data_IF_914328478733
#
_entry.id   IF_914328478733
#
_cell.length_a   1.000
_cell.length_b   1.000
_cell.length_c   1.000
_cell.angle_alpha   90.00
_cell.angle_beta   90.00
_cell.angle_gamma   90.00
#
_symmetry.space_group_name_H-M   'P 1'
#
loop_
_entity.id
_entity.type
_entity.pdbx_description
1 polymer ?
#
# COMPACT_ATOMS: atom_id res chain seq x y z
N UNK A 1 -37.71 -12.11 -1.38
CA UNK A 1 -36.52 -12.15 -2.64
C UNK A 1 -35.46 -11.39 -2.33
N UNK A 2 -35.48 -10.14 -1.64
CA UNK A 2 -34.55 -8.35 -1.75
C UNK A 2 -32.78 -9.01 -1.24
N UNK A 3 -33.07 -10.04 -0.31
CA UNK A 3 -31.25 -9.92 -0.45
C UNK A 3 -29.93 -10.71 -0.86
N UNK A 4 -30.59 -10.89 -1.66
CA UNK A 4 -29.79 -11.89 -2.81
C UNK A 4 -28.80 -11.17 -4.00
N UNK A 5 -30.00 -9.45 -4.60
CA UNK A 5 -29.34 -8.52 -4.95
C UNK A 5 -28.27 -7.73 -4.46
N UNK A 6 -27.96 -7.77 -3.26
CA UNK A 6 -27.22 -6.54 -2.91
C UNK A 6 -25.72 -7.69 -2.65
N UNK A 7 -25.22 -8.51 -2.67
CA UNK A 7 -24.38 -9.74 -2.61
C UNK A 7 -23.31 -9.38 -3.84
N UNK A 8 -23.99 -9.36 -5.40
CA UNK A 8 -23.39 -9.75 -5.95
C UNK A 8 -22.87 -8.10 -6.96
N UNK A 9 -23.59 -6.93 -6.59
CA UNK A 9 -23.09 -5.80 -6.08
C UNK A 9 -22.11 -5.81 -5.75
N UNK A 10 -22.00 -5.95 -4.26
CA UNK A 10 -20.56 -5.81 -4.22
C UNK A 10 -19.32 -6.32 -4.11
N UNK A 11 -19.65 -7.96 -4.60
CA UNK A 11 -17.97 -8.14 -5.12
C UNK A 11 -17.49 -7.70 -6.70
N UNK A 12 -18.50 -7.62 -7.39
CA UNK A 12 -18.11 -6.56 -8.68
C UNK A 12 -17.57 -5.15 -8.36
N UNK A 13 -18.19 -4.35 -7.40
CA UNK A 13 -17.48 -3.40 -7.09
C UNK A 13 -15.72 -3.18 -6.32
N UNK A 14 -15.78 -4.15 -5.43
CA UNK A 14 -14.64 -4.64 -5.06
C UNK A 14 -13.84 -5.29 -6.09
N UNK A 15 -14.19 -5.95 -7.19
CA UNK A 15 -13.09 -6.83 -7.81
C UNK A 15 -12.41 -5.36 -8.37
N UNK A 16 -13.39 -5.04 -9.28
CA UNK A 16 -13.28 -3.01 -9.78
C UNK A 16 -12.13 -1.92 -8.81
N UNK A 17 -12.44 -2.07 -7.71
CA UNK A 17 -11.69 -1.62 -6.58
C UNK A 17 -10.17 -1.95 -6.95
N UNK A 18 -10.25 -3.71 -6.60
CA UNK A 18 -8.77 -3.75 -6.88
C UNK A 18 -7.87 -3.95 -7.49
N UNK A 19 -8.60 -4.06 -9.19
CA UNK A 19 -8.22 -3.79 -9.99
C UNK A 19 -7.59 -2.72 -10.49
N UNK A 20 -8.13 -1.36 -10.38
CA UNK A 20 -7.79 -0.08 -10.37
C UNK A 20 -6.48 -0.03 -9.64
N UNK A 21 -6.74 -0.39 -8.43
CA UNK A 21 -5.19 -0.09 -7.56
C UNK A 21 -4.05 -1.04 -7.60
N UNK A 22 -4.46 -2.36 -8.45
CA UNK A 22 -3.13 -3.03 -9.00
C UNK A 22 -2.51 -2.13 -10.30
N UNK A 23 -3.42 -1.83 -11.01
CA UNK A 23 -3.40 -0.77 -12.51
C UNK A 23 -2.61 0.41 -11.99
N UNK A 24 -3.01 1.34 -10.94
CA UNK A 24 -2.06 2.32 -10.82
C UNK A 24 -1.19 2.25 -9.24
N UNK A 25 -0.84 1.14 -9.11
CA UNK A 25 0.46 0.69 -8.61
C UNK A 25 1.36 0.25 -9.56
N UNK A 26 1.07 -0.31 -10.82
CA UNK A 26 1.96 -0.85 -12.27
C UNK A 26 2.27 0.02 -12.70
N UNK A 27 1.58 1.30 -12.38
CA UNK A 27 2.12 2.90 -13.59
C UNK A 27 2.95 3.56 -12.46
N UNK A 28 2.39 3.55 -11.30
CA UNK A 28 3.44 3.85 -10.28
C UNK A 28 4.90 3.80 -10.26
N UNK A 29 4.68 2.10 -9.91
CA UNK A 29 6.24 1.46 -9.99
C UNK A 29 6.96 1.58 -11.00
N UNK A 30 6.26 1.52 -12.55
CA UNK A 30 7.17 2.29 -13.92
C UNK A 30 7.51 3.33 -13.98
N UNK A 31 6.78 4.45 -13.28
CA UNK A 31 6.83 6.16 -13.60
C UNK A 31 7.79 5.98 -12.51
N UNK A 32 8.46 5.88 -11.30
CA UNK A 32 8.85 5.29 -10.03
C UNK A 32 10.58 5.19 -10.79
N UNK A 33 10.33 4.18 -11.48
CA UNK A 33 11.92 3.79 -11.94
C UNK A 33 12.71 4.48 -13.06
N UNK A 34 11.83 4.94 -14.15
CA UNK A 34 11.96 5.63 -15.41
C UNK A 34 12.61 7.52 -15.24
N UNK A 35 11.61 7.63 -13.48
CA UNK A 35 12.08 9.07 -12.89
C UNK A 35 12.71 9.04 -12.17
N UNK A 36 13.82 8.18 -11.52
CA UNK A 36 14.62 7.83 -10.69
C UNK A 36 14.09 8.44 -9.27
N UNK A 37 12.35 7.65 -8.92
CA UNK A 37 12.29 7.99 -7.59
C UNK A 37 11.98 7.31 -6.70
N UNK A 38 12.17 7.17 -5.59
CA UNK A 38 12.23 6.28 -4.75
C UNK A 38 11.46 6.49 -3.78
N UNK A 39 10.80 7.72 -4.07
CA UNK A 39 9.84 7.63 -3.14
C UNK A 39 7.96 7.78 -3.75
N UNK A 40 7.81 7.46 -5.53
CA UNK A 40 7.39 6.64 -6.06
C UNK A 40 7.33 5.28 -5.82
N UNK A 41 8.70 4.57 -5.98
CA UNK A 41 8.91 3.34 -5.72
C UNK A 41 8.71 2.78 -4.41
N UNK A 42 8.54 3.49 -3.36
CA UNK A 42 8.17 3.53 -1.80
C UNK A 42 6.87 3.09 -1.99
N UNK A 43 6.20 3.88 -2.00
CA UNK A 43 4.61 4.26 -2.22
C UNK A 43 4.02 2.64 -2.88
N UNK A 44 4.44 2.75 -3.90
CA UNK A 44 3.77 1.70 -5.35
C UNK A 44 4.45 0.20 -4.67
N UNK A 45 5.78 -0.32 -3.60
CA UNK A 45 5.62 -1.14 -2.55
C UNK A 45 4.67 -1.35 -2.15
N UNK A 46 4.35 -0.18 -0.78
CA UNK A 46 3.48 -0.41 0.06
C UNK A 46 2.25 -0.73 -0.68
N UNK A 47 1.24 0.16 -1.56
CA UNK A 47 -0.14 -0.12 -2.19
C UNK A 47 0.36 -1.79 -2.89
N UNK A 48 1.13 -2.43 -3.07
CA UNK A 48 1.21 -3.28 -4.14
C UNK A 48 1.02 -4.27 -2.61
N UNK A 49 1.97 -4.17 -1.44
CA UNK A 49 1.73 -5.37 -0.29
C UNK A 49 0.15 -5.26 0.28
N UNK A 50 -0.28 -3.82 -0.01
CA UNK A 50 -2.10 -4.05 0.74
C UNK A 50 -3.23 -4.60 -0.26
N UNK A 51 -2.69 -4.75 -1.51
CA UNK A 51 -3.62 -5.61 -2.32
C UNK A 51 -3.26 -6.45 -1.96
N UNK A 52 -2.16 -7.09 -2.31
CA UNK A 52 -1.73 -8.53 -1.96
C UNK A 52 -2.41 -9.04 -0.35
N UNK A 53 -2.36 -8.39 0.22
CA UNK A 53 -2.96 -8.69 1.53
C UNK A 53 -4.57 -8.82 1.24
N UNK A 54 -5.14 -7.86 0.65
CA UNK A 54 -6.88 -8.16 0.54
C UNK A 54 -6.91 -9.22 -0.40
N UNK A 55 -6.28 -9.62 -1.43
CA UNK A 55 -6.39 -10.79 -2.30
C UNK A 55 -5.96 -11.88 -1.18
N UNK A 56 -5.28 -12.24 -0.77
CA UNK A 56 -4.27 -12.97 -0.23
C UNK A 56 -5.94 -13.58 1.19
N UNK A 57 -6.35 -12.46 1.93
CA UNK A 57 -7.55 -12.44 2.80
C UNK A 57 -8.99 -13.04 2.34
N UNK A 58 -8.54 -12.73 0.66
CA UNK A 58 -10.00 -13.02 0.16
C UNK A 58 -10.21 -14.59 0.02
N UNK A 59 -9.13 -14.98 -0.15
CA UNK A 59 -8.47 -16.09 -0.89
C UNK A 59 -8.84 -17.11 0.45
N UNK A 60 -8.11 -16.86 1.68
CA UNK A 60 -7.89 -17.85 3.08
C UNK A 60 -9.86 -17.58 3.32
N UNK A 61 -9.79 -17.04 3.12
CA UNK A 61 -11.91 -16.85 3.50
C UNK A 61 -12.62 -17.91 2.37
N UNK A 62 -12.25 -17.79 1.06
CA UNK A 62 -12.91 -18.60 0.11
C UNK A 62 -12.24 -20.06 0.48
N UNK A 63 -11.00 -20.80 1.24
CA UNK A 63 -10.70 -21.86 1.90
C UNK A 63 -11.37 -22.25 2.72
N UNK A 64 -11.62 -21.18 4.19
CA UNK A 64 -12.41 -21.69 4.81
C UNK A 64 -13.91 -22.07 4.24
N UNK A 65 -14.50 -21.34 3.46
CA UNK A 65 -15.71 -21.66 3.08
C UNK A 65 -16.24 -23.27 2.49
N UNK A 66 -15.27 -23.70 2.34
CA UNK A 66 -14.71 -25.29 1.09
C UNK A 66 -14.84 -26.02 2.56
N UNK A 67 -14.80 -25.81 3.71
CA UNK A 67 -14.55 -26.63 4.73
C UNK A 67 -13.20 -27.15 5.14
N UNK A 68 -12.17 -26.75 4.43
CA UNK A 68 -10.73 -26.75 4.98
C UNK A 68 -10.08 -26.57 6.31
N UNK A 69 -10.13 -27.14 7.04
CA UNK A 69 -9.58 -27.28 8.64
C UNK A 69 -8.60 -26.40 8.59
N UNK A 70 -7.78 -26.21 7.76
CA UNK A 70 -6.59 -25.53 7.82
C UNK A 70 -6.49 -23.98 7.47
N UNK A 71 -7.51 -23.74 7.18
CA UNK A 71 -7.38 -22.27 6.46
C UNK A 71 -7.04 -21.17 7.62
N UNK A 72 -7.25 -20.94 8.81
CA UNK A 72 -6.34 -20.36 9.83
C UNK A 72 -4.67 -20.59 9.57
N UNK A 73 -4.57 -21.66 9.48
CA UNK A 73 -3.10 -21.84 9.19
C UNK A 73 -2.35 -21.17 8.08
N UNK A 74 -3.28 -21.48 7.02
CA UNK A 74 -3.26 -20.63 5.27
C UNK A 74 -3.35 -19.29 5.80
N UNK A 75 -4.27 -18.78 6.06
CA UNK A 75 -4.25 -17.81 6.00
C UNK A 75 -3.01 -16.90 6.99
N UNK A 76 -2.21 -17.77 8.30
CA UNK A 76 -0.93 -17.14 9.26
C UNK A 76 0.24 -17.09 8.24
N UNK A 77 0.08 -18.06 7.40
CA UNK A 77 1.94 -18.16 6.31
C UNK A 77 1.13 -17.25 5.29
N UNK A 78 0.19 -17.08 4.72
CA UNK A 78 -0.01 -15.95 3.73
C UNK A 78 0.50 -14.81 4.13
N UNK A 79 -0.21 -14.49 5.39
CA UNK A 79 0.09 -13.16 6.32
C UNK A 79 1.92 -12.62 6.53
N UNK A 80 2.68 -14.21 7.05
CA UNK A 80 3.74 -13.65 7.10
C UNK A 80 4.36 -13.58 6.24
N UNK A 81 4.19 -14.21 4.67
CA UNK A 81 5.14 -14.21 3.46
C UNK A 81 4.63 -12.93 2.69
N UNK A 82 3.90 -11.94 3.12
CA UNK A 82 3.56 -11.03 2.53
C UNK A 82 4.43 -10.18 3.33
N UNK A 83 4.12 -10.15 4.98
CA UNK A 83 4.78 -9.15 5.74
C UNK A 83 6.72 -9.32 5.73
N UNK A 84 6.76 -10.87 4.87
CA UNK A 84 8.42 -10.87 4.75
C UNK A 84 9.06 -10.24 3.81
N UNK A 85 7.93 -10.11 2.58
CA UNK A 85 8.07 -9.81 1.26
C UNK A 85 8.02 -7.72 1.02
N UNK A 86 7.06 -7.72 1.99
CA UNK A 86 7.44 -6.54 2.29
C UNK A 86 8.64 -5.68 2.96
N UNK A 87 9.24 -6.55 3.90
CA UNK A 87 10.31 -6.32 4.58
C UNK A 87 11.48 -6.43 3.77
N UNK A 88 11.51 -7.13 3.06
CA UNK A 88 12.43 -6.99 1.75
C UNK A 88 12.29 -6.21 0.61
N UNK A 89 11.21 -5.54 0.60
CA UNK A 89 10.92 -4.53 -0.40
C UNK A 89 11.45 -2.69 0.13
N UNK A 90 11.27 -2.89 1.60
CA UNK A 90 11.51 -1.86 2.53
C UNK A 90 13.07 -1.85 2.21
N UNK A 91 13.91 -2.95 2.22
CA UNK A 91 15.34 -2.66 2.68
C UNK A 91 15.98 -2.81 1.19
N UNK A 92 15.34 -2.84 -0.11
CA UNK A 92 15.95 -2.63 -1.03
C UNK A 92 15.64 -1.21 -1.29
N UNK A 93 14.66 -0.72 -1.23
CA UNK A 93 13.93 0.85 -1.39
C UNK A 93 15.60 1.57 -0.40
N UNK A 94 15.34 1.27 0.80
CA UNK A 94 16.29 2.24 1.88
C UNK A 94 17.83 1.91 1.12
N UNK A 95 18.39 0.88 0.78
CA UNK A 95 19.45 0.69 -0.34
C UNK A 95 19.76 1.74 -1.11
N UNK A 96 18.82 1.43 -2.25
CA UNK A 96 18.15 2.61 -3.13
C UNK A 96 18.90 4.09 -2.59
N UNK A 97 17.45 4.53 -1.78
CA UNK A 97 17.81 5.98 -1.00
C UNK A 97 19.72 6.00 -0.41
N UNK A 98 20.32 5.31 -0.09
CA UNK A 98 21.07 5.48 0.65
C UNK A 98 22.31 5.30 -0.98
N UNK A 99 21.92 4.78 -1.68
CA UNK A 99 23.12 5.27 -2.78
C UNK A 99 22.73 6.39 -3.56
N UNK A 100 21.46 7.09 -3.47
CA UNK A 100 20.99 8.00 -4.07
C UNK A 100 21.53 9.29 -3.43
N UNK A 101 21.62 9.18 -2.40
CA UNK A 101 21.93 10.21 -1.25
C UNK A 101 23.72 10.29 -1.56
N UNK A 102 24.27 9.12 -1.67
CA UNK A 102 25.84 9.16 -1.82
C UNK A 102 26.15 9.51 -3.47
N UNK A 103 25.21 9.00 -4.62
CA UNK A 103 25.40 9.57 -6.06
C UNK A 103 24.05 9.98 -6.52
N UNK A 104 23.97 11.01 -5.83
CA UNK A 104 22.73 11.90 -6.70
C UNK A 104 22.59 11.48 -8.03
N UNK A 105 21.57 11.70 -8.33
CA UNK A 105 20.43 11.13 -9.86
C UNK A 105 19.65 12.00 -10.26
N UNK A 106 19.55 12.53 -11.23
CA UNK A 106 18.19 13.55 -12.05
C UNK A 106 17.29 12.63 -11.79
N UNK A 107 15.98 13.72 -11.01
CA UNK A 107 15.31 13.34 -10.53
C UNK A 107 13.97 14.06 -11.75
N UNK A 108 12.94 13.10 -12.28
CA UNK A 108 11.78 13.79 -12.99
C UNK A 108 10.72 14.30 -11.73
N UNK A 109 10.77 15.48 -11.27
CA UNK A 109 9.63 16.17 -10.56
C UNK A 109 8.55 16.07 -10.96
N UNK A 110 8.34 16.50 -12.21
CA UNK A 110 7.34 16.79 -12.90
C UNK A 110 6.47 15.17 -12.85
N UNK A 111 6.95 14.42 -13.64
CA UNK A 111 6.43 12.93 -13.32
C UNK A 111 6.01 12.99 -11.77
N UNK A 112 6.86 13.23 -11.17
CA UNK A 112 6.34 12.42 -9.66
C UNK A 112 5.21 13.21 -9.01
N UNK A 113 5.02 14.24 -9.32
CA UNK A 113 4.12 15.21 -8.82
C UNK A 113 2.64 15.03 -9.69
N UNK A 114 3.03 14.34 -10.89
CA UNK A 114 1.51 13.88 -11.29
C UNK A 114 1.14 12.88 -11.39
N UNK A 115 2.17 11.15 -11.09
CA UNK A 115 1.66 10.01 -10.46
C UNK A 115 1.17 10.44 -9.35
N UNK A 116 2.25 11.10 -8.18
CA UNK A 116 1.31 10.91 -6.81
C UNK A 116 0.44 11.53 -6.55
N UNK A 117 -0.08 12.73 -7.42
CA UNK A 117 -1.04 13.36 -7.66
C UNK A 117 -2.15 12.61 -8.01
N UNK A 118 -2.34 11.53 -8.47
CA UNK A 118 -3.05 10.65 -8.74
C UNK A 118 -3.73 10.07 -7.93
N UNK A 119 -2.99 9.68 -7.17
CA UNK A 119 -2.56 8.99 -6.29
C UNK A 119 -3.18 9.55 -5.30
N UNK A 120 -2.79 10.63 -4.45
CA UNK A 120 -3.87 11.63 -3.57
C UNK A 120 -5.39 11.55 -4.36
N UNK A 121 -5.97 11.68 -5.66
CA UNK A 121 -7.19 11.49 -5.82
C UNK A 121 -7.77 10.31 -5.70
N UNK A 122 -7.26 8.88 -5.98
CA UNK A 122 -7.51 7.87 -5.86
C UNK A 122 -8.08 7.85 -4.31
N UNK A 123 -6.73 7.67 -3.57
CA UNK A 123 -7.33 7.63 -1.98
C UNK A 123 -7.89 8.71 -1.18
N UNK A 124 -7.54 9.81 -1.77
CA UNK A 124 -9.02 10.74 -0.82
C UNK A 124 -9.92 10.53 -1.44
N UNK A 125 -10.45 10.02 -2.36
CA UNK A 125 -12.25 9.70 -3.08
C UNK A 125 -12.12 8.96 -2.13
N UNK A 126 -11.53 7.55 -2.18
CA UNK A 126 -11.90 6.37 -1.50
C UNK A 126 -12.50 6.73 0.15
N UNK A 127 -11.00 8.06 0.99
CA UNK A 127 -11.51 7.97 2.28
C UNK A 127 -12.31 8.75 2.11
N UNK A 128 -13.00 9.56 1.27
CA UNK A 128 -14.33 10.54 1.45
C UNK A 128 -15.07 9.63 0.95
N UNK A 129 -15.61 8.48 0.31
CA UNK A 129 -16.62 7.41 0.02
C UNK A 129 -16.90 6.98 1.25
N UNK A 130 -15.87 6.33 1.97
CA UNK A 130 -16.04 5.35 2.86
C UNK A 130 -16.30 6.21 4.44
N UNK A 131 -16.54 7.60 4.51
CA UNK A 131 -16.92 8.70 5.40
C UNK A 131 -18.68 8.79 5.70
N UNK A 132 -19.04 8.41 3.98
CA UNK A 132 -20.63 8.54 4.07
C UNK A 132 -21.11 7.17 4.28
N UNK A 133 -20.55 6.39 4.26
CA UNK A 133 -20.88 4.52 4.32
C UNK A 133 -21.89 4.28 6.17
N UNK A 134 -21.51 5.34 6.73
CA UNK A 134 -21.81 4.85 8.65
C UNK A 134 -20.40 4.69 9.26
N UNK A 135 -20.39 5.97 10.13
CA UNK A 135 -19.01 5.55 11.28
C UNK A 135 -18.70 4.69 12.55
N UNK A 136 -19.97 3.68 12.40
CA UNK A 136 -20.21 2.94 13.28
C UNK A 136 -19.35 1.22 13.31
N UNK A 137 -18.84 1.18 11.57
CA UNK A 137 -18.52 -0.34 11.38
C UNK A 137 -16.99 0.10 11.95
N UNK A 138 -16.68 -0.90 12.42
CA UNK A 138 -15.07 -0.94 12.86
C UNK A 138 -14.18 -1.26 11.70
N UNK A 139 -14.63 -1.77 10.76
CA UNK A 139 -14.10 -2.27 9.31
C UNK A 139 -14.18 -0.73 8.01
N UNK A 140 -15.05 -0.21 8.35
CA UNK A 140 -15.12 1.19 7.55
C UNK A 140 -14.25 2.29 7.96
N UNK A 141 -14.39 2.23 9.02
CA UNK A 141 -13.25 3.04 10.08
C UNK A 141 -11.83 2.62 10.02
N UNK A 142 -11.51 1.45 9.96
CA UNK A 142 -10.14 0.78 9.49
C UNK A 142 -9.71 1.30 7.99
N UNK A 143 -10.10 0.79 6.82
CA UNK A 143 -10.27 0.99 5.44
C UNK A 143 -11.04 2.46 5.39
N UNK A 144 -11.18 3.95 6.32
CA UNK A 144 -10.74 4.97 6.20
C UNK A 144 -9.89 5.82 6.74
N UNK A 145 -9.00 5.22 7.86
CA UNK A 145 -8.08 5.06 8.03
C UNK A 145 -6.71 5.21 7.40
N UNK A 146 -6.38 3.49 6.87
CA UNK A 146 -5.74 2.92 5.74
C UNK A 146 -5.51 4.56 5.18
N UNK A 147 -6.75 4.54 3.82
CA UNK A 147 -6.96 5.39 2.83
C UNK A 147 -6.59 6.77 2.80
N UNK A 148 -6.65 7.56 4.42
CA UNK A 148 -6.07 8.71 4.62
C UNK A 148 -4.72 8.67 4.89
N UNK A 149 -4.12 7.37 5.42
CA UNK A 149 -2.72 7.48 5.52
C UNK A 149 -2.15 7.60 4.12
N UNK A 150 -2.49 6.04 3.05
CA UNK A 150 -1.73 6.57 2.02
C UNK A 150 -2.53 7.94 0.95
N UNK A 151 -3.07 8.65 1.15
CA UNK A 151 -3.55 10.24 1.02
C UNK A 151 -1.85 10.96 1.40
N UNK A 152 -2.16 10.88 2.85
CA UNK A 152 -0.78 11.72 3.33
C UNK A 152 0.80 11.55 2.90
N UNK A 153 0.65 10.15 2.98
CA UNK A 153 2.42 9.70 2.10
C UNK A 153 1.81 10.16 1.04
N UNK A 154 1.25 10.13 -0.03
CA UNK A 154 0.93 11.17 -1.77
C UNK A 154 1.66 12.01 -1.21
N UNK A 155 0.82 13.15 -0.50
CA UNK A 155 1.10 14.39 -0.32
C UNK A 155 2.32 14.64 -0.17
N UNK A 156 2.87 13.53 0.67
CA UNK A 156 4.55 13.79 1.06
C UNK A 156 5.70 13.78 0.13
N UNK A 157 4.53 12.86 -0.88
CA UNK A 157 5.74 12.29 -2.10
C UNK A 157 5.55 13.66 -3.29
N UNK A 158 4.39 14.65 -3.23
CA UNK A 158 4.13 15.42 -4.24
C UNK A 158 4.49 16.99 -3.66
N UNK A 159 4.95 17.00 -2.42
CA UNK A 159 5.13 17.99 -1.85
C UNK A 159 6.89 18.31 -1.86
N UNK A 160 7.78 16.98 -1.65
CA UNK A 160 8.91 17.05 -2.18
C UNK A 160 9.50 17.14 -3.69
N UNK A 161 8.12 16.67 -4.38
CA UNK A 161 8.13 16.84 -5.92
C UNK A 161 8.20 18.11 -6.48
N UNK A 162 7.78 18.96 -5.66
CA UNK A 162 7.22 20.29 -5.88
C UNK A 162 8.96 20.93 -5.73
N UNK A 163 8.88 20.68 -4.12
CA UNK A 163 10.54 20.90 -3.60
C UNK A 163 11.63 21.21 -4.87
N UNK A 164 11.57 19.41 -5.28
CA UNK A 164 12.93 19.54 -6.48
C UNK A 164 12.73 20.01 -7.31
N UNK A 165 11.44 20.23 -7.96
CA UNK A 165 11.34 20.80 -9.05
C UNK A 165 11.32 22.39 -9.10
N UNK A 166 11.63 23.09 -8.17
CA UNK A 166 12.05 25.07 -7.76
C UNK A 166 13.39 24.93 -7.49
N UNK A 167 14.20 23.88 -6.87
CA UNK A 167 14.95 24.30 -6.32
C UNK A 167 16.54 22.98 -6.84
N UNK A 168 16.24 22.28 -7.69
CA UNK A 168 16.89 21.04 -8.24
C UNK A 168 17.34 19.86 -7.14
N UNK A 169 17.12 20.11 -5.75
CA UNK A 169 17.70 19.65 -4.51
C UNK A 169 16.66 17.89 -5.30
N UNK A 170 17.45 17.07 -5.49
CA UNK A 170 16.87 15.67 -5.89
C UNK A 170 17.32 14.79 -4.84
N UNK A 171 17.81 15.00 -3.76
CA UNK A 171 18.16 14.41 -2.57
C UNK A 171 17.11 14.58 -1.38
N UNK A 172 15.98 15.47 -1.79
CA UNK A 172 14.66 15.34 -1.40
C UNK A 172 14.30 14.36 -1.30
N UNK A 173 14.18 13.62 -2.57
CA UNK A 173 13.78 11.96 -2.67
C UNK A 173 13.64 11.06 -2.00
N UNK A 174 15.01 10.25 -2.09
CA UNK A 174 15.36 9.35 -0.92
C UNK A 174 15.19 9.91 0.41
N UNK A 175 14.88 11.04 0.79
CA UNK A 175 14.90 11.37 2.34
C UNK A 175 13.60 11.13 2.79
N UNK A 176 12.97 11.50 1.55
CA UNK A 176 11.32 11.16 1.87
C UNK A 176 10.51 9.85 1.94
N UNK A 177 11.54 9.70 0.98
CA UNK A 177 11.37 7.86 0.73
C UNK A 177 11.33 6.89 2.78
N UNK A 178 12.68 7.61 2.52
CA UNK A 178 13.04 7.03 4.15
C UNK A 178 12.56 7.18 4.92
N UNK A 179 11.54 8.38 4.82
CA UNK A 179 10.41 8.99 6.09
C UNK A 179 9.55 7.71 6.01
N UNK A 180 8.93 7.91 4.86
CA UNK A 180 7.70 5.89 4.05
C UNK A 180 8.19 5.25 4.67
N UNK A 181 9.39 4.91 4.40
CA UNK A 181 9.61 3.48 4.52
C UNK A 181 9.67 3.23 5.61
N UNK A 182 10.31 4.09 6.99
CA UNK A 182 9.70 4.19 8.81
C UNK A 182 8.23 4.13 8.98
N UNK A 183 7.53 4.48 8.57
CA UNK A 183 6.05 4.94 8.77
C UNK A 183 5.83 3.75 8.25
N UNK A 184 5.53 2.58 7.13
CA UNK A 184 5.31 1.20 6.92
C UNK A 184 6.11 0.53 7.41
N UNK A 185 7.48 0.41 8.21
CA UNK A 185 8.05 -0.71 8.60
C UNK A 185 7.49 -0.83 9.90
N UNK A 186 7.03 -0.14 11.10
CA UNK A 186 6.31 -0.40 12.30
C UNK A 186 5.33 -0.84 12.47
N UNK A 187 4.09 -0.84 11.55
CA UNK A 187 3.08 -1.56 12.07
C UNK A 187 3.40 -3.00 11.03
N UNK A 188 4.41 -3.16 9.91
CA UNK A 188 4.70 -4.61 9.01
C UNK A 188 5.49 -5.28 10.49
N UNK A 189 6.68 -5.06 11.07
CA UNK A 189 7.25 -5.32 12.25
C UNK A 189 6.10 -6.05 12.86
N UNK A 190 5.16 -4.84 13.87
CA UNK A 190 4.41 -5.50 14.74
C UNK A 190 2.96 -6.55 13.90
N UNK A 191 2.44 -6.52 12.70
CA UNK A 191 1.86 -7.45 12.69
C UNK A 191 2.48 -8.86 12.01
N UNK A 192 3.81 -8.86 11.88
CA UNK A 192 4.62 -10.05 11.85
C UNK A 192 4.52 -10.48 13.16
N UNK A 193 5.43 -9.81 14.12
CA UNK A 193 5.31 -10.42 15.88
C UNK A 193 4.02 -10.87 15.82
N UNK A 194 2.61 -10.68 15.60
CA UNK A 194 1.25 -10.87 15.91
C UNK A 194 1.27 -11.96 15.49
N UNK A 195 1.32 -12.05 13.91
CA UNK A 195 1.58 -13.48 13.51
C UNK A 195 2.27 -14.41 13.57
N UNK A 196 3.51 -14.34 14.19
CA UNK A 196 4.22 -15.39 14.18
C UNK A 196 3.71 -15.95 16.04
N UNK A 197 3.65 -15.27 16.92
CA UNK A 197 3.16 -15.49 18.19
C UNK A 197 1.22 -16.34 18.02
N UNK A 198 0.61 -15.89 17.42
CA UNK A 198 -0.63 -16.98 16.94
C UNK A 198 -0.16 -18.24 16.00
N UNK A 199 0.77 -17.91 15.14
CA UNK A 199 1.39 -19.06 14.55
C UNK A 199 1.32 -20.22 15.53
N UNK A 200 2.19 -20.31 16.03
CA UNK A 200 2.85 -20.66 17.60
C UNK A 200 1.38 -21.53 18.39
N UNK A 201 0.52 -20.89 18.42
CA UNK A 201 -0.17 -21.04 19.16
C UNK A 201 -1.78 -22.04 18.67
N UNK A 202 -1.11 -21.98 17.25
CA UNK A 202 -2.18 -23.54 16.34
C UNK A 202 -1.44 -24.58 16.14
N UNK A 203 -0.34 -24.70 16.43
CA UNK A 203 0.18 -25.94 16.11
C UNK A 203 -0.09 -26.85 17.39
#
# INVERSE_FOLDING_TARGET
>A
MAHRHQHTSSVGILGLCIGLNLLFVAVEAVVGWFSNSSGLLSDAGHNLSDVLGLVLSLVAILLARRGNLNSQRVSLRVTLANGFLLLLTIGLIVADCVAQILYPKEVNSSAIILTAGVGIAINGLTAWALTRGGEQDLNIRAAFLHAATDTLVSIGVVAAGVVIYFTGWAVLDPIVSIIISVVILVPTVRLLKDTIANYKNVQ
#
